data_IF_653506599391
#
_entry.id   IF_653506599391
#
_cell.length_a   1.000
_cell.length_b   1.000
_cell.length_c   1.000
_cell.angle_alpha   90.00
_cell.angle_beta   90.00
_cell.angle_gamma   90.00
#
_symmetry.space_group_name_H-M   'P 1'
#
loop_
_entity.id
_entity.type
_entity.pdbx_description
1 polymer ?
#
# COMPACT_ATOMS: atom_id res chain seq x y z
N UNK A 1 49.84 40.84 21.81
CA UNK A 1 50.03 39.81 21.14
C UNK A 1 49.15 39.11 20.22
N UNK A 2 49.21 39.06 19.17
CA UNK A 2 48.07 39.08 17.74
C UNK A 2 47.74 37.64 17.99
N UNK A 3 46.53 37.15 18.46
CA UNK A 3 46.05 35.81 18.00
C UNK A 3 45.40 36.16 17.10
N UNK A 4 46.56 35.72 16.01
CA UNK A 4 45.92 34.80 14.32
C UNK A 4 44.01 34.38 14.01
N UNK A 5 43.94 35.92 13.64
CA UNK A 5 42.48 35.51 12.26
C UNK A 5 42.46 34.06 11.93
N UNK A 6 43.38 33.69 12.00
CA UNK A 6 43.33 32.11 11.24
C UNK A 6 42.24 31.10 12.03
N UNK A 7 42.49 30.90 13.39
CA UNK A 7 41.76 30.56 14.24
C UNK A 7 39.96 30.59 14.09
N UNK A 8 39.79 31.46 13.86
CA UNK A 8 38.45 32.24 13.81
C UNK A 8 37.59 31.63 12.76
N UNK A 9 38.46 31.73 11.63
CA UNK A 9 38.13 31.15 9.85
C UNK A 9 37.91 29.85 9.87
N UNK A 10 39.25 28.76 10.88
CA UNK A 10 39.25 27.32 10.94
C UNK A 10 37.46 27.08 11.61
N UNK A 11 37.54 27.79 12.58
CA UNK A 11 36.07 27.70 13.53
C UNK A 11 35.08 27.69 12.54
N UNK A 12 34.64 28.25 11.88
CA UNK A 12 33.77 29.28 11.32
C UNK A 12 33.98 28.02 9.75
N UNK A 13 34.68 27.42 9.08
CA UNK A 13 34.39 26.32 7.97
C UNK A 13 33.92 24.94 9.01
N UNK A 14 34.58 24.76 9.45
CA UNK A 14 34.07 23.80 10.88
C UNK A 14 33.00 23.55 11.14
N UNK A 15 31.95 24.64 11.61
CA UNK A 15 30.75 24.76 11.55
C UNK A 15 29.57 24.84 10.41
N UNK A 16 30.08 25.07 9.30
CA UNK A 16 29.37 24.98 7.95
C UNK A 16 29.08 23.46 7.72
N UNK A 17 30.46 22.65 7.79
CA UNK A 17 30.59 21.56 7.37
C UNK A 17 29.17 20.48 8.12
N UNK A 18 28.42 20.92 9.37
CA UNK A 18 27.78 20.40 9.87
C UNK A 18 26.46 20.10 9.60
N UNK A 19 26.31 21.52 9.49
CA UNK A 19 24.64 21.88 8.35
C UNK A 19 24.13 20.80 7.64
N UNK A 20 25.08 20.29 7.37
CA UNK A 20 24.36 20.02 5.37
C UNK A 20 24.03 18.24 6.07
N UNK A 21 23.59 17.66 7.53
CA UNK A 21 23.21 16.30 7.48
C UNK A 21 21.81 16.14 7.58
N UNK A 22 21.32 17.04 7.64
CA UNK A 22 19.54 17.27 7.86
C UNK A 22 19.10 17.16 6.55
N UNK A 23 18.98 16.13 5.49
CA UNK A 23 18.01 15.76 4.63
C UNK A 23 18.27 14.72 3.83
N UNK A 24 19.01 13.58 4.55
CA UNK A 24 18.91 12.38 3.95
C UNK A 24 16.87 11.59 3.65
N UNK A 25 15.93 12.69 3.48
CA UNK A 25 14.77 12.30 2.63
C UNK A 25 15.02 10.96 1.71
N UNK A 26 15.80 9.97 1.87
CA UNK A 26 15.28 9.14 0.61
C UNK A 26 14.15 9.60 -0.06
N UNK A 27 13.81 10.12 -1.14
CA UNK A 27 13.00 10.60 -1.95
C UNK A 27 12.43 9.10 -2.12
N UNK A 28 10.94 8.88 -1.64
CA UNK A 28 10.67 7.42 -1.74
C UNK A 28 10.29 7.72 -3.39
N UNK A 29 10.04 6.90 -4.04
CA UNK A 29 10.07 6.82 -5.36
C UNK A 29 8.55 7.41 -5.66
N UNK A 30 8.52 8.53 -6.01
CA UNK A 30 7.27 9.12 -6.89
C UNK A 30 6.94 8.28 -7.65
N UNK A 31 6.01 7.24 -7.34
CA UNK A 31 5.43 6.66 -8.30
C UNK A 31 4.11 6.79 -9.09
N UNK A 32 4.88 8.07 -10.30
CA UNK A 32 4.29 9.02 -10.73
C UNK A 32 2.94 8.11 -11.87
N UNK A 33 3.23 6.96 -12.08
CA UNK A 33 1.90 6.23 -12.28
C UNK A 33 0.99 4.77 -11.88
N UNK A 34 0.13 4.97 -12.49
CA UNK A 34 -0.97 4.49 -11.75
C UNK A 34 -1.22 3.15 -12.40
N UNK A 35 -1.31 1.97 -11.32
CA UNK A 35 -1.95 0.66 -12.19
C UNK A 35 -3.13 0.44 -12.01
N UNK A 36 -4.45 -0.69 -12.20
CA UNK A 36 -5.73 -1.09 -12.11
C UNK A 36 -5.73 -1.71 -11.19
N UNK A 37 -6.30 -1.93 -9.94
CA UNK A 37 -6.80 -3.03 -9.01
C UNK A 37 -8.37 -3.33 -8.99
N UNK A 38 -8.44 -5.16 -9.58
CA UNK A 38 -9.73 -5.35 -9.56
C UNK A 38 -9.90 -6.50 -8.70
N UNK A 39 -11.02 -6.30 -7.72
CA UNK A 39 -10.89 -7.13 -6.59
C UNK A 39 -12.29 -7.62 -6.83
N UNK A 40 -12.56 -9.17 -6.84
CA UNK A 40 -14.10 -9.41 -7.02
C UNK A 40 -14.08 -10.29 -5.93
N UNK A 41 -15.68 -10.74 -5.27
CA UNK A 41 -15.84 -11.52 -4.38
C UNK A 41 -16.19 -12.86 -5.49
N UNK A 42 -16.01 -13.93 -4.27
CA UNK A 42 -16.69 -15.54 -5.09
C UNK A 42 -18.08 -15.41 -4.50
N UNK A 43 -18.48 -16.33 -5.54
CA UNK A 43 -19.78 -16.97 -5.15
C UNK A 43 -20.35 -17.34 -3.08
N UNK A 44 -19.12 -18.05 -2.91
CA UNK A 44 -19.00 -18.86 -1.93
C UNK A 44 -19.69 -17.65 -0.59
N UNK A 45 -19.47 -15.87 -0.19
CA UNK A 45 -20.00 -15.76 0.34
C UNK A 45 -21.36 -15.67 0.22
N UNK A 46 -21.94 -15.90 -0.59
CA UNK A 46 -23.62 -15.63 -1.00
C UNK A 46 -24.29 -14.43 -0.56
N UNK A 47 -25.15 -14.42 -1.05
CA UNK A 47 -25.99 -13.27 -1.44
C UNK A 47 -26.22 -12.13 -0.15
N UNK A 48 -25.89 -11.98 1.13
CA UNK A 48 -25.92 -11.39 2.14
C UNK A 48 -24.52 -10.50 2.86
N UNK A 49 -23.42 -11.81 2.40
CA UNK A 49 -22.06 -11.48 3.04
C UNK A 49 -21.33 -10.50 1.88
N UNK A 50 -20.96 -8.88 2.56
CA UNK A 50 -20.32 -8.25 2.18
C UNK A 50 -18.70 -8.83 2.46
N UNK A 51 -17.85 -8.36 1.27
CA UNK A 51 -16.69 -8.79 1.17
C UNK A 51 -15.85 -7.21 1.43
N UNK A 52 -15.47 -7.52 2.79
CA UNK A 52 -14.32 -5.59 3.06
C UNK A 52 -13.29 -5.83 2.44
N UNK A 53 -12.89 -4.73 1.75
CA UNK A 53 -11.55 -4.39 1.37
C UNK A 53 -11.22 -3.79 1.73
N UNK A 54 -10.04 -3.28 2.31
CA UNK A 54 -8.87 -2.49 2.80
C UNK A 54 -7.84 -2.14 2.12
N UNK A 55 -8.01 -0.98 1.59
CA UNK A 55 -6.47 -0.61 0.72
C UNK A 55 -5.58 0.48 1.62
N UNK A 56 -4.65 0.30 2.26
CA UNK A 56 -3.55 1.14 2.93
C UNK A 56 -4.35 1.93 4.18
N UNK A 57 -5.63 0.87 4.94
CA UNK A 57 -6.32 1.40 5.80
C UNK A 57 -7.70 1.99 5.42
N UNK A 58 -8.00 2.16 3.96
CA UNK A 58 -8.91 2.89 3.07
C UNK A 58 -9.76 1.55 2.93
N UNK A 59 -11.05 1.46 3.53
CA UNK A 59 -12.24 0.52 3.73
C UNK A 59 -13.00 0.86 2.23
N UNK A 60 -13.58 -0.14 1.41
CA UNK A 60 -14.46 -0.33 0.60
C UNK A 60 -15.12 -1.65 0.94
N UNK A 61 -16.78 -1.97 0.82
CA UNK A 61 -17.14 -2.67 0.51
C UNK A 61 -17.78 -3.33 -0.57
N UNK A 62 -17.93 -4.67 -0.79
CA UNK A 62 -17.83 -4.90 -2.04
C UNK A 62 -19.29 -6.07 -1.84
N UNK A 63 -20.84 -6.26 -2.77
CA UNK A 63 -21.92 -6.87 -2.24
C UNK A 63 -21.56 -8.16 -3.49
N UNK A 64 -22.98 -8.56 -3.84
CA UNK A 64 -23.21 -9.79 -4.55
C UNK A 64 -23.26 -8.98 -5.91
N UNK A 65 -22.39 -9.91 -7.24
CA UNK A 65 -22.47 -9.50 -8.03
C UNK A 65 -21.64 -8.22 -8.67
N UNK A 66 -20.73 -7.41 -7.68
CA UNK A 66 -20.44 -6.61 -7.77
C UNK A 66 -18.93 -6.45 -7.67
N UNK A 67 -17.83 -5.81 -7.92
CA UNK A 67 -16.61 -5.62 -7.95
C UNK A 67 -15.89 -4.38 -7.40
N UNK A 68 -14.67 -4.25 -6.59
CA UNK A 68 -13.72 -3.53 -6.72
C UNK A 68 -13.04 -3.08 -8.51
N UNK A 69 -12.99 -2.00 -8.85
CA UNK A 69 -12.73 -1.70 -10.17
C UNK A 69 -11.97 -0.55 -10.01
N UNK A 70 -11.25 -0.08 -9.98
CA UNK A 70 -10.37 1.13 -9.54
C UNK A 70 -8.90 1.49 -10.11
N UNK A 71 -8.31 2.45 -10.31
CA UNK A 71 -6.80 3.08 -10.34
C UNK A 71 -6.16 2.99 -8.84
N UNK A 72 -5.13 2.78 -9.07
CA UNK A 72 -4.55 2.44 -7.93
C UNK A 72 -2.96 3.26 -8.30
N UNK A 73 -2.48 3.76 -6.97
CA UNK A 73 -0.96 4.19 -6.96
C UNK A 73 0.28 3.04 -7.76
N UNK A 74 1.00 3.82 -8.30
CA UNK A 74 2.13 2.48 -8.22
C UNK A 74 3.07 2.78 -6.60
N UNK A 75 3.63 1.32 -6.68
CA UNK A 75 4.34 1.29 -5.51
C UNK A 75 3.86 0.43 -4.42
N UNK A 76 4.27 0.15 -3.25
CA UNK A 76 3.53 -0.86 -2.36
C UNK A 76 2.45 -0.95 -1.64
N UNK A 77 1.37 -1.51 -1.61
CA UNK A 77 0.20 -1.34 -0.90
C UNK A 77 -0.25 -2.24 -0.18
N UNK A 78 -0.78 -2.21 0.76
CA UNK A 78 -1.05 -3.65 1.59
C UNK A 78 -2.75 -3.63 1.57
N UNK A 79 -3.40 -4.95 1.15
CA UNK A 79 -4.35 -4.98 0.94
C UNK A 79 -4.98 -6.01 2.30
N UNK A 80 -6.42 -5.83 2.56
CA UNK A 80 -6.54 -6.58 3.90
C UNK A 80 -8.16 -7.27 3.54
N UNK A 81 -8.27 -8.10 3.88
CA UNK A 81 -9.86 -8.56 3.52
C UNK A 81 -10.24 -9.15 4.60
N UNK A 82 -11.46 -8.96 5.18
CA UNK A 82 -12.64 -9.70 5.77
C UNK A 82 -13.85 -9.58 5.44
N UNK A 83 -14.83 -10.05 6.40
CA UNK A 83 -16.19 -9.98 6.07
C UNK A 83 -16.45 -8.92 7.38
N UNK A 84 -17.98 -7.81 7.65
CA UNK A 84 -17.55 -7.30 8.31
C UNK A 84 -18.45 -8.08 9.81
N UNK A 85 -18.70 -8.90 9.84
CA UNK A 85 -19.11 -9.62 10.68
C UNK A 85 -18.30 -10.89 11.28
N UNK A 86 -17.25 -10.89 10.83
CA UNK A 86 -16.06 -11.95 10.89
C UNK A 86 -15.42 -11.66 11.80
N UNK A 87 -15.39 -13.08 12.70
CA UNK A 87 -14.52 -13.25 14.08
C UNK A 87 -13.09 -13.23 14.12
N UNK A 88 -12.79 -13.49 12.79
CA UNK A 88 -11.37 -14.21 12.19
C UNK A 88 -10.53 -12.70 12.03
N UNK A 89 -9.32 -13.28 12.10
CA UNK A 89 -8.18 -12.11 12.27
C UNK A 89 -8.48 -11.64 10.03
N UNK A 90 -8.32 -10.22 10.23
CA UNK A 90 -8.30 -10.07 8.82
C UNK A 90 -7.13 -10.86 7.79
N UNK A 91 -7.36 -11.09 6.79
CA UNK A 91 -6.01 -11.50 5.91
C UNK A 91 -5.72 -10.39 5.11
N UNK A 92 -4.49 -10.32 5.34
CA UNK A 92 -3.59 -9.07 4.46
C UNK A 92 -2.45 -9.45 3.44
N UNK A 93 -1.97 -8.64 2.56
CA UNK A 93 -1.02 -9.12 1.70
C UNK A 93 -0.26 -7.71 1.37
N UNK A 94 0.75 -8.01 1.09
CA UNK A 94 1.15 -7.03 -0.35
C UNK A 94 1.52 -6.97 -1.53
N UNK A 95 0.94 -5.83 -2.17
CA UNK A 95 0.79 -5.73 -3.77
C UNK A 95 2.24 -4.57 -3.87
N UNK A 96 3.02 -4.86 -4.48
CA UNK A 96 3.45 -3.87 -5.50
C UNK A 96 3.18 -3.48 -6.43
N UNK A 97 2.37 -2.50 -6.90
CA UNK A 97 2.02 -2.26 -8.04
C UNK A 97 2.82 -1.07 -8.80
N UNK A 98 2.91 -1.74 -10.44
CA UNK A 98 3.67 -1.03 -11.24
C UNK A 98 2.85 -0.27 -12.32
N UNK A 99 3.44 0.10 -13.06
CA UNK A 99 2.72 1.76 -13.87
C UNK A 99 1.69 1.17 -14.98
N UNK A 100 0.53 1.00 -15.23
CA UNK A 100 0.11 0.33 -16.57
C UNK A 100 -0.42 -0.83 -16.18
N UNK A 101 -0.29 -1.77 -15.24
CA UNK A 101 -0.56 -3.06 -15.14
C UNK A 101 -1.71 -3.31 -14.35
N UNK A 102 -2.46 -4.31 -14.58
CA UNK A 102 -3.69 -4.73 -13.64
C UNK A 102 -3.79 -5.94 -12.98
N UNK A 103 -4.18 -5.83 -11.73
CA UNK A 103 -3.94 -6.42 -10.58
C UNK A 103 -5.26 -7.09 -10.37
N UNK A 104 -5.68 -8.58 -10.63
CA UNK A 104 -6.75 -9.21 -10.46
C UNK A 104 -7.03 -10.25 -9.55
N UNK A 105 -7.53 -9.75 -8.05
CA UNK A 105 -8.12 -10.78 -7.41
C UNK A 105 -9.04 -11.18 -7.03
N UNK A 106 -9.56 -12.12 -6.86
CA UNK A 106 -10.50 -12.99 -5.99
C UNK A 106 -10.66 -13.45 -4.64
N UNK A 107 -11.58 -12.54 -4.09
CA UNK A 107 -11.59 -12.99 -3.00
C UNK A 107 -12.65 -14.45 -2.65
N UNK A 108 -11.73 -14.99 -2.03
CA UNK A 108 -12.92 -16.47 -1.47
C UNK A 108 -13.07 -16.41 0.22
N UNK A 109 -13.87 -17.26 0.12
CA UNK A 109 -14.13 -17.93 1.51
C UNK A 109 -13.98 -19.34 1.75
N UNK A 110 -13.25 -19.61 2.85
CA UNK A 110 -12.82 -21.21 2.96
C UNK A 110 -14.22 -21.75 4.04
N UNK A 111 -14.44 -22.78 4.00
CA UNK A 111 -15.23 -23.57 5.18
C UNK A 111 -15.01 -23.02 6.63
N UNK A 112 -14.30 -22.89 6.79
CA UNK A 112 -13.66 -22.27 8.44
C UNK A 112 -14.00 -20.62 8.35
N UNK A 113 -14.61 -20.00 7.24
CA UNK A 113 -15.25 -18.71 7.55
C UNK A 113 -14.13 -17.85 6.54
N UNK A 114 -12.81 -18.21 6.89
CA UNK A 114 -11.58 -17.30 6.28
C UNK A 114 -11.59 -17.26 5.09
N UNK A 115 -10.98 -15.58 4.89
CA UNK A 115 -11.37 -14.99 3.65
C UNK A 115 -10.07 -14.92 3.29
N UNK A 116 -9.75 -15.09 2.29
CA UNK A 116 -8.53 -14.88 1.11
C UNK A 116 -7.98 -14.24 -0.11
N UNK A 117 -7.50 -13.89 -0.24
CA UNK A 117 -6.87 -13.06 -1.49
C UNK A 117 -6.04 -14.34 -2.75
N UNK A 118 -7.13 -14.58 -3.55
CA UNK A 118 -6.44 -15.30 -4.99
C UNK A 118 -6.69 -14.43 -6.01
N UNK A 119 -4.94 -14.71 -6.84
CA UNK A 119 -4.53 -13.92 -8.41
C UNK A 119 -5.71 -14.73 -9.16
N UNK A 120 -6.36 -13.86 -10.23
CA UNK A 120 -7.01 -14.33 -10.89
C UNK A 120 -6.09 -14.72 -11.97
N UNK A 121 -6.38 -15.72 -12.82
CA UNK A 121 -5.76 -16.48 -13.65
C UNK A 121 -6.05 -15.75 -15.26
N UNK A 122 -7.12 -15.04 -14.96
CA UNK A 122 -8.25 -14.44 -16.19
C UNK A 122 -8.05 -12.94 -15.51
N UNK A 123 -7.33 -11.68 -16.62
CA UNK A 123 -7.50 -10.44 -16.55
C UNK A 123 -8.47 -10.14 -16.68
N UNK A 124 -9.72 -9.65 -16.69
CA UNK A 124 -11.21 -9.47 -16.98
C UNK A 124 -10.73 -8.54 -18.18
#
# INVERSE_FOLDING_TARGET
MNLKSGFVRVLAILAFAIAICWSSQAAQPSSTGSGRLVVQRSPGFGERELLRLSIDGKVQNIGAGNRYDQPISAGDHVLTVDTPKSLHQPTSMLLTVDPGHTYAFTATRGSDHVVSLQRSSRTP
#
